data_IF_743644804989
#
_entry.id   IF_743644804989
#
_cell.length_a   1.000
_cell.length_b   1.000
_cell.length_c   1.000
_cell.angle_alpha   90.00
_cell.angle_beta   90.00
_cell.angle_gamma   90.00
#
_symmetry.space_group_name_H-M   'P 1'
#
loop_
_entity.id
_entity.type
_entity.pdbx_description
1 polymer ?
#
# COMPACT_ATOMS: atom_id res chain seq x y z
N UNK A 1 32.35 -12.48 12.66
CA UNK A 1 31.45 -13.69 12.94
C UNK A 1 30.46 -13.92 12.18
N UNK A 2 30.52 -14.87 11.06
CA UNK A 2 29.86 -16.15 9.85
C UNK A 2 28.06 -15.67 10.81
N UNK A 3 27.50 -15.30 9.78
CA UNK A 3 25.81 -15.19 10.40
C UNK A 3 25.19 -16.61 10.27
N UNK A 4 24.83 -16.96 11.19
CA UNK A 4 24.70 -18.61 11.24
C UNK A 4 23.60 -19.14 10.77
N UNK A 5 22.51 -18.24 10.05
CA UNK A 5 22.01 -18.25 9.20
C UNK A 5 21.54 -17.43 7.74
N UNK A 6 22.22 -17.59 6.94
CA UNK A 6 22.44 -16.20 5.47
C UNK A 6 21.06 -16.69 4.68
N UNK A 7 20.34 -17.58 4.83
CA UNK A 7 19.27 -17.85 4.46
C UNK A 7 18.31 -16.92 4.93
N UNK A 8 18.31 -16.18 6.23
CA UNK A 8 17.35 -15.21 6.62
C UNK A 8 17.02 -13.88 5.68
N UNK A 9 18.45 -13.75 5.32
CA UNK A 9 18.37 -12.44 4.18
C UNK A 9 17.55 -12.17 3.05
N UNK A 10 17.33 -14.05 2.87
CA UNK A 10 16.61 -14.19 1.41
C UNK A 10 15.10 -13.72 1.97
N UNK A 11 14.38 -13.98 3.32
CA UNK A 11 13.48 -13.31 4.03
C UNK A 11 13.08 -12.04 3.50
N UNK A 12 13.59 -11.25 3.52
CA UNK A 12 13.41 -9.87 3.19
C UNK A 12 12.86 -9.62 1.99
N UNK A 13 13.07 -10.44 0.76
CA UNK A 13 12.21 -10.35 -0.59
C UNK A 13 10.62 -10.55 -0.38
N UNK A 14 10.63 -11.30 0.74
CA UNK A 14 9.14 -11.60 0.78
C UNK A 14 8.33 -9.97 1.26
N UNK A 15 9.10 -8.81 1.57
CA UNK A 15 8.36 -7.59 1.92
C UNK A 15 7.91 -7.14 0.90
N UNK A 16 8.37 -7.52 -0.68
CA UNK A 16 8.13 -7.10 -1.83
C UNK A 16 6.76 -6.84 -2.25
N UNK A 17 6.28 -8.31 -1.64
CA UNK A 17 4.99 -8.89 -2.27
C UNK A 17 3.76 -7.71 -1.95
N UNK A 18 3.87 -7.29 -0.61
CA UNK A 18 2.39 -6.28 -0.48
C UNK A 18 3.10 -5.14 -1.20
N UNK A 19 4.05 -4.56 -1.21
CA UNK A 19 4.56 -3.33 -2.36
C UNK A 19 3.86 -3.40 -3.33
N UNK A 20 3.85 -4.73 -4.33
CA UNK A 20 3.12 -5.47 -5.40
C UNK A 20 1.71 -5.44 -5.44
N UNK A 21 1.42 -6.04 -4.27
CA UNK A 21 -0.05 -6.15 -4.19
C UNK A 21 -0.67 -4.47 -4.02
N UNK A 22 -0.19 -3.77 -3.37
CA UNK A 22 -0.57 -2.44 -3.56
C UNK A 22 -0.48 -1.19 -4.99
N UNK A 23 0.87 -1.60 -5.88
CA UNK A 23 0.63 -1.25 -7.18
C UNK A 23 -0.02 -1.41 -8.12
N UNK A 24 -0.65 -2.81 -8.11
CA UNK A 24 -1.21 -3.21 -8.57
C UNK A 24 -3.34 -3.23 -7.49
N UNK A 25 -3.23 -1.91 -7.73
CA UNK A 25 -4.85 -1.48 -7.03
C UNK A 25 -6.16 -2.70 -7.78
N UNK A 26 -5.93 -3.65 -7.70
CA UNK A 26 -6.84 -4.80 -7.68
C UNK A 26 -8.10 -4.46 -7.25
N UNK A 27 -8.84 -3.66 -7.08
CA UNK A 27 -9.88 -3.05 -6.35
C UNK A 27 -10.96 -1.96 -7.87
N UNK A 28 -11.41 -2.87 -8.83
CA UNK A 28 -12.45 -2.61 -9.34
C UNK A 28 -13.26 -1.85 -8.41
N UNK A 29 -13.26 -0.38 -8.71
CA UNK A 29 -14.36 0.47 -8.01
C UNK A 29 -15.84 0.57 -9.20
N UNK A 30 -16.83 -0.19 -8.38
CA UNK A 30 -17.90 -0.22 -8.91
C UNK A 30 -18.56 1.12 -8.80
N UNK A 31 -18.63 1.76 -10.14
CA UNK A 31 -19.41 3.02 -10.37
C UNK A 31 -21.15 2.63 -9.99
N UNK A 32 -21.20 3.36 -8.96
CA UNK A 32 -23.44 3.12 -8.65
C UNK A 32 -23.87 4.46 -9.02
N UNK A 33 -24.59 4.10 -10.13
CA UNK A 33 -25.46 5.41 -10.80
C UNK A 33 -26.33 6.36 -9.56
N UNK A 34 -25.83 7.11 -8.84
CA UNK A 34 -26.40 7.92 -7.68
C UNK A 34 -26.97 9.19 -8.61
N UNK A 35 -28.52 9.49 -8.19
CA UNK A 35 -29.56 10.28 -9.28
C UNK A 35 -29.37 11.73 -9.26
N UNK A 36 -28.42 12.05 -8.33
CA UNK A 36 -28.61 13.51 -7.57
C UNK A 36 -27.03 14.09 -6.94
N UNK A 37 -26.16 13.71 -7.89
CA UNK A 37 -24.40 14.22 -6.78
C UNK A 37 -22.93 14.88 -8.07
N UNK A 38 -23.53 15.88 -8.70
CA UNK A 38 -22.70 16.48 -9.75
C UNK A 38 -21.52 16.76 -8.68
N UNK A 39 -22.04 17.92 -7.38
CA UNK A 39 -20.92 18.58 -7.11
C UNK A 39 -20.30 17.87 -5.56
N UNK A 40 -20.88 16.35 -5.31
CA UNK A 40 -20.13 15.47 -4.10
C UNK A 40 -19.55 14.65 -4.88
N UNK A 41 -19.69 14.33 -6.26
CA UNK A 41 -18.54 13.33 -6.97
C UNK A 41 -16.99 14.26 -7.28
N UNK A 42 -16.85 15.46 -7.51
CA UNK A 42 -15.78 16.25 -7.57
C UNK A 42 -14.91 16.18 -6.40
N UNK A 43 -15.52 16.40 -5.21
CA UNK A 43 -14.42 16.27 -4.02
C UNK A 43 -14.07 15.23 -3.55
N UNK A 44 -14.97 14.39 -3.89
CA UNK A 44 -14.58 12.92 -3.25
C UNK A 44 -13.84 12.27 -4.14
N UNK A 45 -13.65 12.77 -5.43
CA UNK A 45 -12.31 12.29 -6.34
C UNK A 45 -11.15 13.27 -5.85
N UNK A 46 -11.08 14.10 -5.34
CA UNK A 46 -10.06 14.88 -4.77
C UNK A 46 -9.18 14.01 -3.37
N UNK A 47 -10.41 14.11 -3.02
CA UNK A 47 -10.21 13.04 -1.29
C UNK A 47 -9.29 11.75 -1.50
N UNK A 48 -9.69 11.02 -2.22
CA UNK A 48 -9.28 9.51 -2.19
C UNK A 48 -7.66 9.42 -2.83
N UNK A 49 -7.40 10.46 -3.19
CA UNK A 49 -5.96 10.58 -3.77
C UNK A 49 -5.17 11.00 -2.94
N UNK A 50 -5.60 11.55 -1.84
CA UNK A 50 -4.68 12.44 -0.87
C UNK A 50 -4.55 11.14 0.12
N UNK A 51 -5.92 10.37 0.92
CA UNK A 51 -5.51 9.03 1.23
C UNK A 51 -4.73 8.09 0.93
N UNK A 52 -4.62 7.64 0.07
CA UNK A 52 -3.68 6.82 -1.07
C UNK A 52 -2.14 6.95 -0.58
N UNK A 53 -1.48 8.11 -0.70
CA UNK A 53 -0.39 8.53 -0.47
C UNK A 53 0.27 8.62 1.07
N UNK A 54 -1.22 8.84 2.45
CA UNK A 54 -0.58 8.56 3.43
C UNK A 54 -0.68 7.33 3.89
N UNK A 55 -1.53 6.19 3.01
CA UNK A 55 -1.51 4.58 3.15
C UNK A 55 -0.40 4.46 2.61
N UNK A 56 0.36 4.39 1.72
CA UNK A 56 1.69 4.38 1.26
C UNK A 56 3.05 4.70 2.32
N UNK A 57 2.87 5.84 2.77
CA UNK A 57 3.83 6.12 3.55
C UNK A 57 3.85 5.55 5.21
N UNK A 58 2.38 4.72 5.55
CA UNK A 58 2.15 4.22 6.56
C UNK A 58 2.79 2.41 6.15
N UNK A 59 2.60 2.15 5.12
CA UNK A 59 2.69 0.86 4.85
C UNK A 59 4.25 0.72 4.82
N UNK A 60 5.16 1.90 4.22
CA UNK A 60 6.27 1.79 4.08
C UNK A 60 7.09 1.89 5.46
N UNK A 61 6.60 2.37 5.87
CA UNK A 61 7.06 2.73 7.61
C UNK A 61 7.09 1.01 8.10
N UNK A 62 6.00 0.68 7.94
CA UNK A 62 5.71 -0.47 9.20
C UNK A 62 6.89 -1.80 8.06
N UNK A 63 7.03 -1.40 7.36
CA UNK A 63 7.94 -2.21 6.60
C UNK A 63 9.12 -2.08 7.19
N UNK A 64 9.43 -1.18 6.66
CA UNK A 64 11.33 -0.56 7.03
C UNK A 64 10.98 -1.08 8.84
N UNK A 65 10.67 -0.92 9.47
CA UNK A 65 10.23 -1.35 11.00
C UNK A 65 10.60 -2.92 11.30
N UNK A 66 9.77 -3.27 10.27
CA UNK A 66 10.27 -5.40 10.20
C UNK A 66 11.72 -5.33 9.59
N UNK A 67 12.39 -4.99 8.91
CA UNK A 67 13.22 -5.17 7.97
C UNK A 67 14.52 -4.67 9.13
N UNK A 68 14.13 -3.44 9.58
CA UNK A 68 15.22 -2.97 10.62
C UNK A 68 15.34 -4.13 12.32
N UNK A 69 14.28 -4.61 12.33
CA UNK A 69 14.14 -5.78 13.38
C UNK A 69 14.55 -7.25 13.53
N UNK A 70 15.00 -7.32 11.82
CA UNK A 70 15.97 -9.19 11.15
C UNK A 70 17.15 -8.61 11.48
#
# INVERSE_FOLDING_TARGET
>A
MQFKYPELLWGLLLLIIPILIHLFQLRRFKKTPFTNVKFLKQVVSESRKSSTLKKWLLLISRMMILAALV
#
